data_IF_255364098035
#
_entry.id   IF_255364098035
#
_cell.length_a   1.000
_cell.length_b   1.000
_cell.length_c   1.000
_cell.angle_alpha   90.00
_cell.angle_beta   90.00
_cell.angle_gamma   90.00
#
_symmetry.space_group_name_H-M   'P 1'
#
loop_
_entity.id
_entity.type
_entity.pdbx_description
1 polymer ?
#
# COMPACT_ATOMS: atom_id res chain seq x y z
N UNK A 1 -1.04 5.03 -2.39
CA UNK A 1 -0.03 5.88 -1.90
C UNK A 1 -1.00 7.02 -0.90
N UNK A 2 -2.54 7.61 -1.91
CA UNK A 2 -3.15 8.70 -1.22
C UNK A 2 -3.67 8.41 0.58
N UNK A 3 -3.98 6.82 0.41
CA UNK A 3 -4.43 6.55 2.04
C UNK A 3 -2.98 6.63 3.01
N UNK A 4 -2.24 6.25 2.55
CA UNK A 4 -1.16 6.16 3.28
C UNK A 4 -0.14 8.07 3.41
N UNK A 5 -0.68 8.36 2.57
CA UNK A 5 0.31 9.82 2.78
C UNK A 5 -0.93 10.78 4.30
N UNK A 6 -2.28 10.26 3.73
CA UNK A 6 -3.58 10.94 4.84
C UNK A 6 -3.07 10.01 5.84
N UNK A 7 -2.76 8.82 5.92
CA UNK A 7 -3.20 8.07 7.14
C UNK A 7 -1.53 8.50 8.82
N UNK A 8 -1.29 9.11 8.28
CA UNK A 8 0.18 9.62 8.95
C UNK A 8 1.01 9.02 9.47
N UNK A 9 1.22 7.40 9.00
CA UNK A 9 1.82 6.52 9.38
C UNK A 9 3.36 6.93 8.16
N UNK A 10 4.22 6.72 9.51
CA UNK A 10 5.94 7.07 8.99
C UNK A 10 6.28 5.80 7.68
N UNK A 11 5.91 4.84 7.91
CA UNK A 11 6.63 3.58 7.50
C UNK A 11 5.10 3.23 6.48
N UNK A 12 5.51 2.76 4.99
CA UNK A 12 4.81 2.12 4.27
C UNK A 12 4.21 0.80 4.80
N UNK A 13 5.67 0.01 5.32
CA UNK A 13 5.06 -1.46 5.43
C UNK A 13 4.02 -1.64 6.46
N UNK A 14 4.10 -0.60 7.50
CA UNK A 14 2.75 -0.72 8.96
C UNK A 14 1.76 -0.15 8.67
N UNK A 15 1.60 0.75 7.61
CA UNK A 15 0.55 1.20 7.28
C UNK A 15 -0.34 -0.41 6.26
N UNK A 16 0.53 -0.67 5.84
CA UNK A 16 0.22 -1.67 4.44
C UNK A 16 -0.34 -3.08 5.37
N UNK A 17 0.29 -3.72 6.20
CA UNK A 17 -0.04 -4.53 6.99
C UNK A 17 -0.73 -4.48 8.30
N UNK A 18 -1.05 -2.98 8.91
CA UNK A 18 -2.24 -2.61 10.15
C UNK A 18 -3.58 -2.55 9.71
N UNK A 19 -3.23 -1.71 8.13
CA UNK A 19 -4.47 -1.00 8.09
C UNK A 19 -5.07 -1.34 6.46
N UNK A 20 -4.32 -2.12 5.57
CA UNK A 20 -5.18 -2.39 4.50
C UNK A 20 -5.33 -4.29 4.43
N UNK A 21 -3.95 -4.83 5.33
CA UNK A 21 -4.82 -5.93 5.05
C UNK A 21 -5.20 -6.70 6.45
N UNK A 22 -5.74 -5.86 7.19
CA UNK A 22 -6.43 -6.14 8.21
C UNK A 22 -7.82 -5.42 8.43
N UNK A 23 -7.85 -4.33 8.53
CA UNK A 23 -8.98 -3.68 8.55
C UNK A 23 -9.91 -3.44 7.19
N UNK A 24 -9.07 -3.24 6.05
CA UNK A 24 -9.38 -2.70 4.85
C UNK A 24 -9.73 -4.11 3.72
N UNK A 25 -9.54 -5.14 4.06
CA UNK A 25 -9.53 -6.54 4.03
C UNK A 25 -10.88 -6.43 2.86
N UNK A 26 -12.03 -6.10 3.16
CA UNK A 26 -13.15 -6.15 2.20
C UNK A 26 -13.07 -5.35 1.02
N UNK A 27 -12.52 -4.44 0.91
CA UNK A 27 -12.00 -3.22 0.13
C UNK A 27 -11.22 -4.39 -1.15
N UNK A 28 -10.37 -4.66 -0.78
CA UNK A 28 -9.31 -5.76 -1.30
C UNK A 28 -9.04 -7.04 -1.50
N UNK A 29 -10.09 -7.67 -1.81
CA UNK A 29 -10.20 -9.01 -1.69
C UNK A 29 -9.49 -9.70 -2.09
N UNK A 30 -7.86 -9.34 -2.97
CA UNK A 30 -6.88 -10.04 -3.73
C UNK A 30 -5.48 -9.02 -3.45
N UNK A 31 -5.45 -9.20 -1.71
CA UNK A 31 -4.40 -8.19 -0.80
C UNK A 31 -2.80 -9.13 -1.47
N UNK A 32 -2.06 -8.59 -2.00
CA UNK A 32 -0.79 -9.60 -2.28
C UNK A 32 0.23 -9.12 -0.84
N UNK A 33 1.29 -9.66 -0.77
CA UNK A 33 2.43 -9.71 -0.26
C UNK A 33 2.72 -7.87 0.15
N UNK A 34 3.29 -7.73 1.09
CA UNK A 34 4.41 -6.54 1.21
C UNK A 34 5.54 -6.55 0.36
N UNK A 35 6.30 -7.12 0.39
CA UNK A 35 6.96 -7.24 -1.47
C UNK A 35 6.31 -7.00 -2.13
N UNK A 36 5.20 -8.03 -2.77
CA UNK A 36 4.52 -7.78 -4.00
C UNK A 36 4.63 -6.54 -4.64
N UNK A 37 3.21 -5.85 -3.21
CA UNK A 37 3.21 -4.64 -3.48
C UNK A 37 4.10 -3.57 -3.87
N UNK A 38 4.91 -3.51 -3.36
CA UNK A 38 6.58 -2.76 -3.59
C UNK A 38 7.34 -3.21 -4.99
N UNK A 39 6.99 -3.92 -5.52
CA UNK A 39 7.84 -4.52 -6.69
C UNK A 39 6.62 -3.61 -7.60
N UNK A 40 5.56 -3.54 -7.49
CA UNK A 40 4.71 -3.67 -9.11
C UNK A 40 4.14 -2.04 -8.20
N UNK A 41 3.82 -1.15 -7.18
CA UNK A 41 4.63 0.23 -7.14
C UNK A 41 5.67 0.20 -7.89
N UNK A 42 6.93 -0.02 -8.05
CA UNK A 42 7.95 0.58 -8.66
C UNK A 42 7.60 0.86 -10.57
N UNK A 43 6.66 -0.72 -10.84
CA UNK A 43 6.16 -0.77 -12.72
C UNK A 43 5.64 0.21 -12.62
N UNK A 44 4.74 0.85 -11.79
CA UNK A 44 3.70 1.83 -12.32
C UNK A 44 4.14 3.26 -11.82
N UNK A 45 4.98 3.73 -11.26
CA UNK A 45 5.56 4.81 -10.68
C UNK A 45 5.63 5.24 -12.97
N UNK A 46 5.03 6.44 -12.64
CA UNK A 46 5.10 7.36 -13.98
C UNK A 46 5.99 8.41 -13.41
N UNK A 47 6.85 8.49 -14.50
CA UNK A 47 8.01 9.71 -13.48
C UNK A 47 6.97 10.88 -14.15
N UNK A 48 6.50 12.12 -12.94
CA UNK A 48 6.04 13.13 -13.35
C UNK A 48 7.29 14.24 -13.71
N UNK A 49 7.21 14.08 -15.07
CA UNK A 49 8.42 15.35 -15.75
C UNK A 49 8.03 16.62 -15.51
#
# INVERSE_FOLDING_TARGET
>A
MILFHDSGYRCFQHFYLEKVCKPLRHLFPKIVSYNRIVELEREVVIPLA
#
